data_IF_549999857480
#
_entry.id   IF_549999857480
#
_cell.length_a   1.000
_cell.length_b   1.000
_cell.length_c   1.000
_cell.angle_alpha   90.00
_cell.angle_beta   90.00
_cell.angle_gamma   90.00
#
_symmetry.space_group_name_H-M   'P 1'
#
loop_
_entity.id
_entity.type
_entity.pdbx_description
1 polymer ?
#
# COMPACT_ATOMS: atom_id res chain seq x y z
N UNK A 1 -29.86 -30.85 43.89
CA UNK A 1 -29.15 -30.35 42.59
C UNK A 1 -29.65 -29.05 41.73
N UNK A 2 -28.79 -28.11 42.45
CA UNK A 2 -29.32 -26.54 42.24
C UNK A 2 -28.70 -26.38 40.89
N UNK A 3 -29.54 -26.57 39.69
CA UNK A 3 -29.42 -25.84 38.69
C UNK A 3 -28.64 -24.49 38.39
N UNK A 4 -27.49 -25.32 37.64
CA UNK A 4 -26.53 -23.79 36.86
C UNK A 4 -26.92 -23.58 35.58
N UNK A 5 -26.50 -22.22 35.75
CA UNK A 5 -26.34 -21.36 34.43
C UNK A 5 -27.66 -21.11 33.48
N UNK A 6 -28.58 -20.49 33.87
CA UNK A 6 -29.79 -19.49 33.23
C UNK A 6 -28.53 -18.09 33.31
N UNK A 7 -27.14 -17.82 33.61
CA UNK A 7 -26.47 -16.78 34.21
C UNK A 7 -26.71 -15.49 32.68
N UNK A 8 -26.61 -15.94 31.35
CA UNK A 8 -26.24 -14.96 30.18
C UNK A 8 -27.96 -14.78 29.82
N UNK A 9 -28.92 -15.86 30.09
CA UNK A 9 -30.23 -15.07 29.31
C UNK A 9 -30.66 -14.35 30.60
N UNK A 10 -30.62 -14.24 31.86
CA UNK A 10 -31.16 -13.21 32.77
C UNK A 10 -30.46 -11.77 32.70
N UNK A 11 -29.33 -11.68 31.80
CA UNK A 11 -28.48 -10.31 31.55
C UNK A 11 -29.03 -9.41 30.54
N UNK A 12 -28.90 -8.16 30.90
CA UNK A 12 -29.43 -7.11 29.87
C UNK A 12 -28.55 -7.25 28.75
N UNK A 13 -28.98 -6.04 27.47
CA UNK A 13 -28.38 -6.20 27.00
C UNK A 13 -26.83 -5.39 26.87
N UNK A 14 -27.03 -4.47 27.74
CA UNK A 14 -25.94 -3.16 28.20
C UNK A 14 -24.93 -4.35 28.63
N UNK A 15 -25.63 -4.94 29.69
CA UNK A 15 -24.34 -6.06 30.61
C UNK A 15 -23.86 -6.81 29.73
N UNK A 16 -24.32 -7.66 29.06
CA UNK A 16 -23.71 -8.61 28.02
C UNK A 16 -22.84 -7.42 27.06
N UNK A 17 -22.55 -6.80 26.69
CA UNK A 17 -21.72 -5.76 25.50
C UNK A 17 -20.35 -5.38 26.03
N UNK A 18 -21.18 -4.98 27.81
CA UNK A 18 -20.27 -4.49 28.36
C UNK A 18 -19.38 -5.75 29.20
N UNK A 19 -19.60 -7.27 29.55
CA UNK A 19 -18.63 -8.08 29.31
C UNK A 19 -18.11 -9.05 28.22
N UNK A 20 -18.16 -8.78 26.85
CA UNK A 20 -17.94 -8.64 25.27
C UNK A 20 -17.03 -7.61 24.95
N UNK A 21 -17.13 -6.23 25.73
CA UNK A 21 -16.17 -5.25 25.73
C UNK A 21 -15.16 -5.67 26.64
N UNK A 22 -14.92 -6.48 28.02
CA UNK A 22 -13.93 -6.93 28.93
C UNK A 22 -12.87 -8.18 28.34
N UNK A 23 -13.64 -8.61 27.39
CA UNK A 23 -13.04 -9.74 26.72
C UNK A 23 -12.53 -9.38 25.18
N UNK A 24 -12.81 -8.17 24.67
CA UNK A 24 -12.65 -7.66 23.46
C UNK A 24 -13.03 -7.76 22.48
N UNK A 25 -14.16 -8.92 22.38
CA UNK A 25 -15.01 -9.19 21.77
C UNK A 25 -16.38 -8.02 21.03
N UNK A 26 -16.50 -8.22 19.50
CA UNK A 26 -17.39 -7.69 19.16
C UNK A 26 -18.94 -7.21 19.55
N UNK A 27 -19.21 -5.88 19.76
CA UNK A 27 -20.62 -5.40 20.51
C UNK A 27 -21.60 -5.35 19.70
N UNK A 28 -21.50 -5.63 18.66
CA UNK A 28 -22.91 -5.31 17.67
C UNK A 28 -23.74 -6.59 17.70
N UNK A 29 -24.92 -6.11 17.29
CA UNK A 29 -25.71 -7.35 17.34
C UNK A 29 -26.87 -7.75 18.41
N UNK A 30 -27.97 -8.60 17.98
CA UNK A 30 -29.00 -8.86 18.83
C UNK A 30 -28.37 -9.51 20.04
N UNK A 31 -29.76 -9.64 21.49
CA UNK A 31 -29.05 -10.25 22.60
C UNK A 31 -28.68 -11.57 21.91
N UNK A 32 -29.38 -12.53 21.56
CA UNK A 32 -29.26 -14.01 21.65
C UNK A 32 -27.93 -14.09 20.56
N UNK A 33 -27.26 -12.97 19.76
CA UNK A 33 -25.93 -13.11 19.01
C UNK A 33 -24.84 -12.80 19.81
N UNK A 34 -25.40 -11.92 21.02
CA UNK A 34 -24.11 -11.94 22.34
C UNK A 34 -24.01 -12.88 22.96
N UNK A 35 -25.09 -13.48 23.54
CA UNK A 35 -25.15 -14.54 24.45
C UNK A 35 -24.13 -15.38 23.58
N UNK A 36 -24.62 -16.17 22.48
CA UNK A 36 -23.69 -17.20 21.45
C UNK A 36 -22.76 -16.99 21.73
N UNK A 37 -22.14 -15.63 21.43
CA UNK A 37 -20.43 -15.39 21.45
C UNK A 37 -19.87 -15.80 23.12
N UNK A 38 -20.15 -15.21 24.09
CA UNK A 38 -20.19 -15.46 25.29
C UNK A 38 -20.18 -16.98 25.53
N UNK A 39 -20.92 -17.56 25.10
CA UNK A 39 -20.97 -19.17 25.09
C UNK A 39 -19.63 -19.73 24.46
N UNK A 40 -19.39 -19.50 23.51
CA UNK A 40 -18.73 -19.48 22.69
C UNK A 40 -17.31 -20.14 23.10
N UNK A 41 -16.79 -18.60 23.82
CA UNK A 41 -15.20 -18.21 24.82
C UNK A 41 -15.31 -18.97 25.68
N UNK A 42 -16.49 -19.58 26.52
CA UNK A 42 -16.36 -20.23 27.72
C UNK A 42 -16.16 -21.61 27.42
N UNK A 43 -16.67 -22.04 25.99
CA UNK A 43 -16.18 -23.47 25.88
C UNK A 43 -16.69 -24.91 26.65
N UNK A 44 -17.29 -25.80 26.40
CA UNK A 44 -18.08 -26.65 26.33
C UNK A 44 -17.36 -26.70 27.96
N UNK A 45 -17.90 -26.88 29.03
CA UNK A 45 -17.18 -26.58 30.11
C UNK A 45 -16.88 -28.26 30.91
N UNK A 46 -16.13 -28.28 30.61
CA UNK A 46 -15.62 -30.33 30.89
C UNK A 46 -16.15 -30.23 32.10
N UNK A 47 -17.31 -31.48 31.89
CA UNK A 47 -17.98 -32.37 33.04
C UNK A 47 -16.87 -33.00 32.92
N UNK A 48 -16.11 -33.37 33.69
CA UNK A 48 -15.13 -34.42 34.42
C UNK A 48 -15.85 -34.96 35.33
N UNK A 49 -15.66 -36.62 35.35
CA UNK A 49 -16.41 -37.73 35.57
C UNK A 49 -17.23 -38.75 35.15
N UNK A 50 -16.76 -39.84 34.49
CA UNK A 50 -17.12 -40.81 35.14
C UNK A 50 -15.61 -41.71 34.58
N UNK A 51 -14.31 -42.43 35.05
CA UNK A 51 -13.63 -42.83 35.10
C UNK A 51 -13.97 -44.49 35.20
N UNK A 52 -14.34 -45.11 33.62
CA UNK A 52 -14.54 -46.51 33.50
C UNK A 52 -13.64 -47.27 33.03
N UNK A 53 -12.66 -47.85 33.30
CA UNK A 53 -11.79 -48.56 33.02
C UNK A 53 -12.18 -49.99 31.90
N UNK A 54 -12.60 -50.33 30.88
CA UNK A 54 -12.39 -51.26 30.20
C UNK A 54 -12.26 -51.40 28.80
N UNK A 55 -10.64 -52.06 28.20
CA UNK A 55 -10.86 -52.74 27.53
C UNK A 55 -9.73 -51.99 26.13
N UNK A 56 -9.08 -52.40 26.09
CA UNK A 56 -8.27 -51.93 24.84
C UNK A 56 -8.87 -53.13 23.58
N UNK A 57 -9.92 -52.49 23.14
CA UNK A 57 -9.68 -53.47 21.68
C UNK A 57 -10.18 -51.63 20.80
N UNK A 58 -9.08 -51.61 19.55
CA UNK A 58 -8.87 -50.39 18.75
C UNK A 58 -10.16 -51.27 17.75
N UNK A 59 -11.63 -50.95 17.47
CA UNK A 59 -11.91 -51.51 16.26
C UNK A 59 -11.31 -50.10 15.25
N UNK A 60 -10.43 -49.79 14.55
CA UNK A 60 -10.58 -48.99 13.25
C UNK A 60 -11.80 -48.79 12.77
N UNK A 61 -12.82 -49.31 12.87
CA UNK A 61 -13.79 -48.72 12.88
C UNK A 61 -14.22 -47.14 11.82
N UNK A 62 -13.28 -47.18 10.57
CA UNK A 62 -13.54 -46.52 9.78
C UNK A 62 -14.77 -45.77 9.42
N UNK A 63 -15.64 -45.70 10.02
CA UNK A 63 -17.41 -45.06 9.22
C UNK A 63 -16.97 -44.59 8.01
N UNK A 64 -16.56 -45.81 7.35
CA UNK A 64 -17.02 -44.71 5.63
C UNK A 64 -18.38 -44.53 5.77
N UNK A 65 -18.81 -43.64 5.30
CA UNK A 65 -19.68 -42.67 5.73
C UNK A 65 -20.87 -43.45 4.79
N UNK A 66 -21.76 -44.16 5.02
CA UNK A 66 -23.25 -44.70 4.90
C UNK A 66 -23.48 -44.30 4.06
N UNK A 67 -23.73 -44.20 2.78
CA UNK A 67 -23.83 -43.51 1.64
C UNK A 67 -25.56 -43.96 1.56
N UNK A 68 -25.91 -42.78 2.20
CA UNK A 68 -27.84 -42.77 2.62
C UNK A 68 -28.39 -42.72 1.04
N UNK A 69 -28.75 -43.84 0.92
CA UNK A 69 -29.51 -43.97 -0.59
C UNK A 69 -30.55 -43.07 -0.74
N UNK A 70 -30.68 -42.87 -1.96
CA UNK A 70 -32.17 -41.75 -2.52
C UNK A 70 -33.21 -42.12 -1.51
N UNK A 71 -33.41 -43.46 -1.37
CA UNK A 71 -34.85 -43.58 -0.30
C UNK A 71 -34.93 -43.49 1.11
N UNK A 72 -33.88 -43.11 1.36
CA UNK A 72 -33.30 -42.87 2.89
C UNK A 72 -33.62 -41.25 3.08
N UNK A 73 -33.32 -40.31 2.40
CA UNK A 73 -33.35 -39.33 2.43
C UNK A 73 -34.91 -38.36 2.15
N UNK A 74 -35.67 -39.31 1.36
CA UNK A 74 -37.22 -39.64 1.53
C UNK A 74 -37.72 -39.35 2.64
N UNK A 75 -37.34 -40.17 3.65
CA UNK A 75 -37.78 -40.53 5.37
C UNK A 75 -37.50 -39.24 6.23
N UNK A 76 -36.46 -38.46 5.86
CA UNK A 76 -35.82 -37.25 6.94
C UNK A 76 -37.05 -36.41 7.08
N UNK A 77 -37.04 -36.06 8.17
CA UNK A 77 -37.39 -34.67 8.21
C UNK A 77 -36.93 -33.40 7.44
N UNK A 78 -37.46 -32.11 7.13
CA UNK A 78 -36.97 -31.03 6.56
C UNK A 78 -36.12 -29.86 7.20
N UNK A 79 -35.95 -30.66 8.86
CA UNK A 79 -34.83 -30.11 9.94
C UNK A 79 -33.58 -31.01 9.31
N UNK A 80 -34.03 -32.00 9.78
CA UNK A 80 -32.70 -32.85 9.60
C UNK A 80 -31.72 -32.73 8.08
N UNK A 81 -32.91 -32.62 6.89
CA UNK A 81 -32.43 -32.23 5.59
C UNK A 81 -31.36 -30.74 5.48
N UNK A 82 -31.84 -29.94 5.68
CA UNK A 82 -31.66 -28.54 6.15
C UNK A 82 -30.33 -28.61 7.05
N UNK A 83 -29.92 -29.32 8.10
CA UNK A 83 -28.84 -29.25 8.78
C UNK A 83 -27.66 -30.39 8.04
N UNK A 84 -28.05 -31.35 7.29
CA UNK A 84 -27.38 -32.32 6.19
C UNK A 84 -26.61 -31.26 5.26
N UNK A 85 -28.03 -30.38 4.62
CA UNK A 85 -27.26 -29.55 3.48
C UNK A 85 -25.76 -28.16 4.04
N UNK A 86 -26.21 -28.09 5.29
CA UNK A 86 -25.80 -27.19 6.26
C UNK A 86 -23.88 -27.81 6.53
N UNK A 87 -24.43 -28.76 7.05
CA UNK A 87 -22.81 -29.63 6.97
C UNK A 87 -22.20 -29.53 5.29
N UNK A 88 -22.84 -29.85 4.23
CA UNK A 88 -22.07 -30.10 2.87
C UNK A 88 -22.30 -28.74 2.57
N UNK A 89 -22.36 -27.29 3.31
CA UNK A 89 -22.58 -25.84 2.97
C UNK A 89 -23.28 -25.32 1.80
N UNK A 90 -24.29 -26.58 1.17
CA UNK A 90 -25.47 -25.83 0.21
C UNK A 90 -26.60 -25.09 0.74
N UNK A 91 -26.88 -24.50 0.06
CA UNK A 91 -28.19 -23.70 0.11
C UNK A 91 -29.34 -24.57 0.76
N UNK A 92 -29.90 -23.95 2.40
CA UNK A 92 -31.30 -24.67 2.94
C UNK A 92 -32.76 -23.93 2.69
N UNK A 93 -32.83 -23.65 1.86
CA UNK A 93 -34.08 -22.77 1.34
C UNK A 93 -34.44 -23.82 -0.29
N UNK A 94 -36.41 -23.48 0.13
CA UNK A 94 -36.87 -24.82 -0.31
C UNK A 94 -38.19 -25.68 0.08
N UNK A 95 -38.87 -26.07 -0.80
CA UNK A 95 -39.59 -27.24 -0.38
C UNK A 95 -38.81 -28.61 0.15
N UNK A 96 -39.38 -29.60 0.73
CA UNK A 96 -39.19 -30.86 1.27
C UNK A 96 -38.40 -31.47 -0.20
N UNK A 97 -38.89 -31.56 -1.27
CA UNK A 97 -38.78 -32.45 -2.60
C UNK A 97 -36.99 -31.69 -3.20
N UNK A 98 -36.94 -30.14 -3.23
CA UNK A 98 -36.14 -29.82 -3.54
C UNK A 98 -34.53 -29.62 -2.53
N UNK A 99 -35.22 -30.47 -1.36
CA UNK A 99 -34.02 -30.17 -0.77
C UNK A 99 -33.02 -31.79 -0.38
N UNK A 100 -33.87 -32.48 -1.03
CA UNK A 100 -33.75 -34.03 -0.99
C UNK A 100 -33.12 -34.00 -2.63
N UNK A 101 -33.34 -33.71 -3.37
CA UNK A 101 -32.85 -33.38 -5.13
C UNK A 101 -31.74 -32.81 -4.44
N UNK A 102 -31.35 -31.92 -3.74
CA UNK A 102 -30.12 -30.88 -3.74
C UNK A 102 -28.65 -32.40 -3.07
N UNK A 103 -29.69 -32.95 -1.89
CA UNK A 103 -28.62 -34.02 -1.35
C UNK A 103 -27.80 -34.92 -2.09
N UNK A 104 -29.15 -35.39 -3.01
CA UNK A 104 -28.82 -36.74 -3.99
C UNK A 104 -28.13 -36.12 -5.10
N UNK A 105 -27.78 -34.73 -5.51
CA UNK A 105 -27.04 -34.01 -6.67
C UNK A 105 -25.83 -34.19 -6.33
N UNK A 106 -25.36 -33.94 -5.13
CA UNK A 106 -24.28 -33.25 -4.13
C UNK A 106 -23.60 -34.75 -4.12
N UNK A 107 -24.40 -36.33 -3.67
CA UNK A 107 -24.13 -37.41 -3.53
C UNK A 107 -23.45 -37.96 -4.83
N UNK A 108 -24.29 -37.45 -5.59
CA UNK A 108 -23.89 -38.25 -7.27
C UNK A 108 -22.55 -37.89 -7.84
N UNK A 109 -22.39 -36.10 -7.30
CA UNK A 109 -20.86 -35.28 -7.57
C UNK A 109 -19.63 -35.77 -6.75
N UNK A 110 -19.77 -36.21 -5.68
CA UNK A 110 -18.64 -36.77 -4.73
C UNK A 110 -18.86 -38.20 -5.13
N UNK A 111 -19.76 -38.65 -5.87
CA UNK A 111 -18.77 -40.43 -6.58
C UNK A 111 -18.29 -40.38 -7.82
N UNK A 112 -17.65 -39.48 -8.01
CA UNK A 112 -17.29 -39.50 -9.25
C UNK A 112 -16.01 -38.99 -9.44
N UNK A 113 -15.02 -38.47 -7.91
CA UNK A 113 -13.97 -38.11 -7.46
C UNK A 113 -13.25 -39.09 -6.36
N UNK A 114 -13.36 -40.03 -6.29
CA UNK A 114 -12.72 -41.52 -5.42
C UNK A 114 -13.06 -42.71 -6.09
N UNK A 115 -12.39 -42.52 -7.04
CA UNK A 115 -11.47 -44.00 -7.33
C UNK A 115 -10.18 -44.01 -7.92
N UNK A 116 -9.16 -44.26 -7.32
CA UNK A 116 -7.50 -44.48 -8.03
C UNK A 116 -7.40 -43.74 -8.67
N UNK A 117 -6.04 -43.20 -8.10
CA UNK A 117 -4.51 -42.31 -8.45
C UNK A 117 -3.81 -43.97 -9.20
N UNK A 118 -3.62 -43.54 -10.49
CA UNK A 118 -2.26 -44.19 -10.86
C UNK A 118 -2.17 -42.95 -11.41
N UNK A 119 -1.05 -42.29 -11.23
CA UNK A 119 0.03 -41.59 -10.88
C UNK A 119 0.87 -41.88 -12.92
N UNK A 120 0.49 -41.43 -13.38
CA UNK A 120 0.03 -41.52 -15.20
C UNK A 120 0.36 -39.99 -15.38
N UNK A 121 1.55 -39.66 -16.19
CA UNK A 121 1.43 -38.23 -16.70
C UNK A 121 0.48 -38.61 -17.65
N UNK A 122 -0.77 -37.87 -18.07
CA UNK A 122 -1.37 -38.26 -18.87
C UNK A 122 -1.05 -36.25 -19.06
N UNK A 123 -0.44 -36.05 -20.44
CA UNK A 123 -0.60 -35.04 -21.19
C UNK A 123 -2.17 -34.81 -21.74
N UNK A 124 -2.29 -33.42 -21.32
CA UNK A 124 -4.03 -33.07 -21.46
C UNK A 124 -4.14 -33.62 -22.97
N UNK A 125 -4.66 -34.42 -23.00
CA UNK A 125 -5.12 -35.60 -23.91
C UNK A 125 -6.06 -34.31 -25.08
N UNK A 126 -5.80 -33.74 -26.16
CA UNK A 126 -6.28 -32.49 -26.66
C UNK A 126 -7.53 -32.76 -27.45
N UNK A 127 -8.80 -32.80 -26.53
CA UNK A 127 -10.25 -33.41 -26.73
C UNK A 127 -10.03 -32.50 -28.23
N UNK A 128 -10.30 -33.70 -29.39
CA UNK A 128 -10.42 -33.42 -30.73
C UNK A 128 -11.66 -32.12 -30.76
N UNK A 129 -12.19 -31.19 -32.24
CA UNK A 129 -13.38 -30.83 -31.88
C UNK A 129 -14.58 -31.90 -32.17
N UNK A 130 -14.74 -33.31 -32.86
CA UNK A 130 -15.43 -34.49 -32.73
C UNK A 130 -15.96 -34.57 -31.55
N UNK A 131 -15.54 -34.42 -30.50
CA UNK A 131 -15.95 -35.25 -29.23
C UNK A 131 -16.39 -33.97 -28.21
N UNK A 132 -16.37 -32.26 -28.59
CA UNK A 132 -16.73 -31.36 -28.25
C UNK A 132 -18.82 -31.39 -28.79
N UNK A 133 -18.85 -32.47 -29.88
CA UNK A 133 -19.98 -32.73 -30.45
C UNK A 133 -20.89 -33.64 -29.62
N UNK A 134 -20.00 -34.41 -29.17
CA UNK A 134 -20.66 -35.53 -28.36
C UNK A 134 -20.95 -34.97 -26.65
N UNK A 135 -20.42 -34.14 -26.29
CA UNK A 135 -20.95 -33.73 -25.02
C UNK A 135 -22.48 -32.84 -24.80
N UNK A 136 -23.00 -33.16 -23.32
CA UNK A 136 -24.04 -32.21 -23.56
C UNK A 136 -24.12 -30.48 -23.06
N UNK A 137 -24.65 -29.93 -23.27
CA UNK A 137 -24.79 -28.58 -22.51
C UNK A 137 -24.16 -28.41 -21.53
N UNK A 138 -24.43 -29.66 -20.59
CA UNK A 138 -24.53 -29.03 -19.05
C UNK A 138 -22.63 -29.21 -19.05
N UNK A 139 -22.17 -30.30 -19.42
CA UNK A 139 -20.74 -30.55 -19.66
C UNK A 139 -19.81 -29.56 -20.67
N UNK A 140 -20.36 -29.05 -21.52
CA UNK A 140 -20.02 -27.99 -22.36
C UNK A 140 -20.02 -26.42 -21.26
N UNK A 141 -21.11 -26.08 -20.76
CA UNK A 141 -20.58 -25.10 -19.80
C UNK A 141 -20.19 -25.24 -18.75
N UNK A 142 -19.95 -26.56 -17.84
CA UNK A 142 -18.88 -26.67 -17.15
C UNK A 142 -17.03 -26.43 -17.67
N UNK A 143 -17.26 -27.41 -18.73
CA UNK A 143 -15.82 -26.69 -19.37
C UNK A 143 -15.52 -25.83 -19.61
N UNK A 144 -16.70 -24.44 -20.16
CA UNK A 144 -16.37 -23.28 -20.18
C UNK A 144 -16.36 -22.52 -18.64
N UNK A 145 -16.88 -23.26 -17.82
CA UNK A 145 -16.74 -22.34 -16.49
C UNK A 145 -15.10 -22.85 -15.95
N UNK A 146 -14.36 -23.69 -16.23
CA UNK A 146 -12.81 -24.22 -15.98
C UNK A 146 -12.13 -23.57 -16.28
N UNK A 147 -12.51 -23.30 -18.17
CA UNK A 147 -11.47 -22.16 -18.63
C UNK A 147 -12.11 -20.95 -18.73
N UNK A 148 -13.08 -20.32 -17.48
CA UNK A 148 -13.29 -18.88 -16.99
C UNK A 148 -13.58 -18.24 -18.53
N UNK A 149 -14.30 -18.62 -19.36
CA UNK A 149 -15.04 -18.69 -20.79
C UNK A 149 -16.62 -18.55 -20.55
N UNK A 150 -17.31 -17.83 -20.76
CA UNK A 150 -18.66 -17.61 -21.32
C UNK A 150 -19.89 -18.54 -21.15
N UNK A 151 -20.81 -18.97 -20.30
CA UNK A 151 -21.77 -19.94 -20.57
C UNK A 151 -23.28 -19.60 -21.07
N UNK A 152 -23.00 -18.38 -22.23
CA UNK A 152 -24.26 -18.31 -22.80
C UNK A 152 -24.50 -18.86 -23.80
N UNK A 153 -25.68 -19.20 -24.30
CA UNK A 153 -25.89 -19.40 -25.97
C UNK A 153 -26.32 -20.43 -26.26
N UNK A 154 -26.62 -20.71 -27.54
CA UNK A 154 -26.90 -22.73 -28.19
C UNK A 154 -25.70 -23.26 -27.76
N UNK A 155 -26.15 -24.58 -28.10
CA UNK A 155 -24.72 -25.98 -28.01
C UNK A 155 -23.90 -25.58 -28.63
N UNK A 156 -24.18 -25.43 -30.21
CA UNK A 156 -22.98 -24.73 -31.05
C UNK A 156 -22.36 -23.56 -31.03
N UNK A 157 -22.59 -22.38 -30.30
CA UNK A 157 -22.27 -21.59 -29.54
C UNK A 157 -21.06 -22.32 -28.85
N UNK A 158 -21.33 -22.88 -28.03
CA UNK A 158 -20.77 -23.00 -26.82
C UNK A 158 -19.81 -23.91 -27.01
N UNK A 159 -19.83 -24.99 -28.11
CA UNK A 159 -18.73 -25.94 -28.96
C UNK A 159 -17.76 -25.43 -29.30
N UNK A 160 -18.43 -24.11 -30.11
CA UNK A 160 -17.21 -23.13 -31.51
C UNK A 160 -16.75 -22.74 -30.10
N UNK A 161 -16.69 -21.88 -29.10
CA UNK A 161 -16.16 -21.26 -28.31
C UNK A 161 -15.10 -22.34 -27.60
N UNK A 162 -15.23 -23.51 -27.27
CA UNK A 162 -14.66 -24.30 -26.48
C UNK A 162 -13.26 -24.42 -27.57
N UNK A 163 -13.72 -24.64 -29.15
CA UNK A 163 -12.45 -25.24 -30.36
C UNK A 163 -11.44 -24.23 -30.32
N UNK A 164 -12.03 -22.92 -30.13
CA UNK A 164 -11.59 -21.80 -30.76
C UNK A 164 -10.11 -21.38 -29.40
N UNK A 165 -11.12 -21.26 -28.19
CA UNK A 165 -10.01 -21.45 -26.99
C UNK A 165 -8.88 -22.92 -27.14
N UNK A 166 -9.30 -23.88 -27.60
CA UNK A 166 -8.24 -25.07 -27.76
C UNK A 166 -7.19 -24.21 -28.69
N UNK A 167 -7.71 -24.00 -29.91
CA UNK A 167 -6.59 -23.42 -31.27
C UNK A 167 -5.72 -22.33 -30.52
N UNK A 168 -6.84 -21.04 -29.72
CA UNK A 168 -5.63 -20.14 -29.41
C UNK A 168 -4.53 -20.71 -28.02
N UNK A 169 -4.84 -21.87 -27.24
CA UNK A 169 -3.98 -22.59 -26.81
C UNK A 169 -2.78 -23.33 -27.23
N UNK A 170 -2.78 -23.75 -28.43
CA UNK A 170 -1.90 -24.56 -29.61
C UNK A 170 -1.25 -23.49 -29.81
N UNK A 171 -1.61 -22.64 -29.96
CA UNK A 171 -0.40 -21.55 -30.85
C UNK A 171 1.09 -21.10 -30.00
N UNK A 172 0.63 -21.34 -28.56
CA UNK A 172 1.62 -20.59 -28.07
C UNK A 172 2.57 -21.46 -26.86
N UNK A 173 2.56 -22.84 -27.42
CA UNK A 173 3.40 -23.72 -26.83
C UNK A 173 4.23 -24.77 -27.27
N UNK A 174 5.01 -23.98 -28.22
CA UNK A 174 6.37 -24.21 -28.59
C UNK A 174 7.41 -22.95 -28.72
N UNK A 175 8.04 -22.79 -27.17
CA UNK A 175 9.30 -22.28 -26.83
C UNK A 175 9.84 -23.11 -25.63
N UNK A 176 11.03 -23.53 -26.25
CA UNK A 176 12.32 -24.24 -25.71
C UNK A 176 12.69 -23.69 -24.35
N UNK A 177 12.48 -24.45 -22.90
CA UNK A 177 13.44 -23.21 -21.94
C UNK A 177 14.61 -22.97 -21.77
N UNK A 178 15.06 -21.85 -22.64
CA UNK A 178 16.39 -21.11 -22.62
C UNK A 178 16.47 -19.96 -21.52
N UNK A 179 16.42 -20.07 -20.57
CA UNK A 179 16.87 -19.14 -19.55
C UNK A 179 17.48 -17.97 -19.77
N UNK A 180 17.02 -16.81 -20.25
CA UNK A 180 17.56 -15.89 -20.49
C UNK A 180 16.63 -14.74 -19.85
N UNK A 181 17.33 -14.05 -18.81
CA UNK A 181 15.99 -12.76 -17.94
C UNK A 181 16.15 -11.38 -18.97
N UNK A 182 15.79 -11.19 -20.31
CA UNK A 182 15.25 -10.34 -20.74
C UNK A 182 13.90 -9.61 -20.39
N UNK A 183 13.72 -8.47 -19.78
CA UNK A 183 12.09 -8.43 -19.21
C UNK A 183 11.66 -8.56 -21.31
N UNK A 184 10.81 -9.78 -21.62
CA UNK A 184 10.09 -9.35 -22.83
C UNK A 184 9.01 -8.15 -22.46
N UNK A 185 9.58 -6.60 -23.57
CA UNK A 185 8.90 -5.57 -23.86
C UNK A 185 7.54 -6.08 -24.66
N UNK A 186 6.40 -6.17 -23.33
CA UNK A 186 5.18 -6.17 -24.25
C UNK A 186 4.50 -5.40 -25.72
N UNK A 187 5.04 -5.67 -26.63
CA UNK A 187 4.24 -4.82 -28.05
C UNK A 187 3.04 -4.32 -27.91
N UNK A 188 2.75 -3.04 -28.33
CA UNK A 188 1.02 -2.39 -28.22
C UNK A 188 0.41 -3.62 -29.14
N UNK A 189 0.64 -4.58 -29.83
CA UNK A 189 -0.20 -5.76 -30.22
C UNK A 189 -0.94 -6.66 -29.35
N UNK A 190 -0.02 -6.65 -28.35
CA UNK A 190 -0.24 -7.73 -27.00
C UNK A 190 -1.40 -7.15 -26.39
N UNK A 191 -1.95 -6.10 -26.36
CA UNK A 191 -2.26 -5.26 -25.04
C UNK A 191 -3.93 -5.17 -25.78
N UNK A 192 -3.94 -5.06 -27.30
CA UNK A 192 -5.32 -5.35 -27.98
C UNK A 192 -5.85 -6.93 -27.96
N UNK A 193 -4.88 -8.13 -27.63
CA UNK A 193 -5.41 -9.57 -27.11
C UNK A 193 -6.52 -9.25 -25.93
N UNK A 194 -5.56 -8.41 -25.13
CA UNK A 194 -5.80 -8.41 -23.26
C UNK A 194 -7.97 -8.25 -23.56
N UNK A 195 -8.37 -8.72 -23.03
CA UNK A 195 -9.65 -8.78 -22.03
C UNK A 195 -9.55 -7.23 -21.25
N UNK A 196 -10.70 -6.81 -21.35
CA UNK A 196 -10.86 -5.40 -20.12
C UNK A 196 -10.70 -5.57 -18.86
N UNK A 197 -10.74 -6.53 -18.35
CA UNK A 197 -10.73 -7.40 -16.69
C UNK A 197 -8.67 -7.75 -17.12
N UNK A 198 -8.26 -7.81 -17.57
CA UNK A 198 -6.91 -8.01 -17.95
C UNK A 198 -6.36 -6.50 -17.36
N UNK A 199 -6.62 -6.14 -18.33
CA UNK A 199 -6.43 -4.47 -18.86
C UNK A 199 -7.01 -3.74 -17.52
N UNK A 200 -7.66 -3.52 -16.73
CA UNK A 200 -7.87 -2.82 -15.77
C UNK A 200 -7.51 -3.75 -14.63
N UNK A 201 -6.74 -4.68 -14.41
CA UNK A 201 -5.86 -5.43 -13.19
C UNK A 201 -4.45 -4.81 -13.74
N UNK A 202 -3.75 -4.91 -14.75
CA UNK A 202 -2.67 -4.24 -14.74
C UNK A 202 -2.39 -2.70 -14.82
N UNK A 203 -3.47 -1.74 -15.09
CA UNK A 203 -3.84 -0.73 -14.93
C UNK A 203 -3.75 -0.05 -13.28
N UNK A 204 -4.60 -1.02 -12.78
CA UNK A 204 -4.81 -1.51 -10.79
C UNK A 204 -3.18 -1.46 -10.35
N UNK A 205 -2.38 -2.23 -10.93
CA UNK A 205 -1.10 -2.43 -10.55
C UNK A 205 -0.12 -1.42 -10.75
N UNK A 206 -0.55 -0.62 -11.65
CA UNK A 206 0.30 0.27 -12.15
C UNK A 206 -0.44 1.83 -11.16
N UNK A 207 -1.39 2.06 -10.51
CA UNK A 207 -2.03 3.06 -10.04
C UNK A 207 -2.83 3.84 -11.50
N UNK A 208 -3.19 3.31 -12.13
CA UNK A 208 -4.13 4.00 -12.96
C UNK A 208 -5.21 3.96 -13.27
N UNK A 209 -6.32 5.13 -14.00
CA UNK A 209 -7.56 4.87 -13.70
C UNK A 209 -8.35 3.74 -14.29
N UNK A 210 -9.34 3.02 -13.69
CA UNK A 210 -10.01 2.16 -14.37
C UNK A 210 -11.03 2.09 -15.32
N UNK A 211 -11.51 3.50 -15.64
CA UNK A 211 -12.42 4.21 -16.34
C UNK A 211 -12.65 3.74 -17.73
N UNK A 212 -13.31 3.96 -18.69
CA UNK A 212 -13.33 4.11 -19.99
C UNK A 212 -13.60 2.58 -20.98
N UNK A 213 -13.64 2.80 -22.05
CA UNK A 213 -14.05 1.82 -23.13
C UNK A 213 -12.25 1.36 -22.96
N UNK A 214 -12.14 0.11 -24.16
CA UNK A 214 -11.46 -0.89 -24.01
C UNK A 214 -10.09 -0.09 -24.56
N UNK A 215 -10.33 0.87 -25.99
CA UNK A 215 -9.54 1.59 -26.28
C UNK A 215 -8.83 2.23 -25.21
N UNK A 216 -9.35 3.55 -24.21
CA UNK A 216 -9.18 3.90 -23.83
C UNK A 216 -7.88 3.34 -22.77
N UNK A 217 -8.19 2.05 -21.98
CA UNK A 217 -7.49 1.60 -21.09
C UNK A 217 -6.29 0.96 -21.83
N UNK A 218 -5.79 0.73 -23.26
CA UNK A 218 -4.83 0.24 -24.10
C UNK A 218 -4.17 1.56 -24.38
N UNK A 219 -4.44 2.70 -24.56
CA UNK A 219 -3.99 4.00 -24.88
C UNK A 219 -3.21 4.14 -23.70
N UNK A 220 -4.16 4.25 -22.37
CA UNK A 220 -3.34 4.54 -21.46
C UNK A 220 -2.12 3.79 -20.64
N UNK A 221 -2.50 2.42 -20.96
CA UNK A 221 -1.53 1.57 -20.80
C UNK A 221 -0.05 0.97 -21.07
N UNK A 222 -0.39 1.70 -22.81
CA UNK A 222 0.35 2.01 -23.48
C UNK A 222 1.03 3.17 -23.63
N UNK A 223 0.93 4.57 -23.48
CA UNK A 223 1.71 5.40 -22.76
C UNK A 223 1.78 5.54 -21.38
N UNK A 224 1.86 4.49 -20.50
CA UNK A 224 2.02 3.88 -19.20
C UNK A 224 4.02 3.43 -19.83
N UNK A 225 3.43 2.27 -20.39
CA UNK A 225 4.43 1.19 -21.18
C UNK A 225 5.96 2.38 -21.43
N UNK A 226 5.88 3.10 -22.14
CA UNK A 226 5.99 4.14 -23.38
C UNK A 226 6.42 5.18 -22.20
N UNK A 227 6.10 5.78 -21.26
CA UNK A 227 6.69 6.11 -20.25
C UNK A 227 7.65 5.84 -19.06
N UNK A 228 7.88 4.92 -18.70
CA UNK A 228 8.64 3.78 -18.29
C UNK A 228 9.53 3.31 -19.42
N UNK A 229 9.48 2.99 -20.59
CA UNK A 229 10.95 3.10 -21.68
C UNK A 229 11.62 3.93 -22.16
N UNK A 230 10.63 5.31 -21.73
CA UNK A 230 11.38 6.82 -21.69
C UNK A 230 12.45 7.35 -20.53
N UNK A 231 11.99 6.42 -19.55
CA UNK A 231 12.88 7.00 -18.12
C UNK A 231 14.59 6.75 -18.70
N UNK A 232 14.78 8.33 -18.70
CA UNK A 232 16.42 8.28 -19.36
C UNK A 232 16.90 7.70 -18.27
N UNK A 233 17.44 6.48 -18.66
CA UNK A 233 19.41 6.50 -17.79
C UNK A 233 19.29 7.63 -16.99
N UNK A 234 19.48 7.41 -15.57
CA UNK A 234 20.06 8.34 -14.62
C UNK A 234 21.25 8.08 -14.89
N UNK A 235 22.12 9.11 -15.77
CA UNK A 235 23.03 9.77 -16.15
C UNK A 235 23.18 10.99 -14.99
N UNK A 236 23.83 10.82 -14.40
CA UNK A 236 24.52 12.04 -13.75
C UNK A 236 25.24 12.73 -13.73
N UNK A 237 24.04 13.99 -13.98
CA UNK A 237 24.50 15.32 -14.32
C UNK A 237 23.62 15.94 -12.88
N UNK A 238 24.40 16.03 -11.87
CA UNK A 238 23.99 17.10 -10.46
C UNK A 238 23.44 18.56 -11.38
N UNK A 239 22.36 18.93 -10.51
CA UNK A 239 21.98 20.42 -10.89
C UNK A 239 20.77 20.48 -11.90
N UNK A 240 19.49 21.00 -10.68
CA UNK A 240 18.29 20.99 -10.70
C UNK A 240 17.18 20.23 -10.76
N UNK A 241 17.05 19.07 -9.98
CA UNK A 241 16.07 18.29 -9.13
C UNK A 241 15.56 19.19 -8.14
N UNK A 242 15.63 20.24 -7.82
CA UNK A 242 15.24 21.02 -5.84
C UNK A 242 13.58 21.16 -6.95
N UNK A 243 13.55 21.97 -8.17
CA UNK A 243 12.26 22.51 -8.70
C UNK A 243 11.02 21.64 -9.07
N UNK A 244 11.53 20.61 -9.55
CA UNK A 244 10.28 19.55 -9.73
C UNK A 244 9.87 18.56 -9.03
N UNK A 245 10.35 18.59 -7.33
CA UNK A 245 9.68 18.03 -6.13
C UNK A 245 8.63 19.37 -5.63
N UNK A 246 9.20 20.42 -5.68
CA UNK A 246 8.17 21.80 -5.45
C UNK A 246 6.86 21.35 -5.79
N UNK A 247 7.02 21.20 -6.99
CA UNK A 247 5.46 21.54 -7.90
C UNK A 247 4.38 20.18 -7.72
N UNK A 248 5.17 18.91 -7.43
CA UNK A 248 4.78 17.74 -7.12
C UNK A 248 3.71 17.72 -5.63
N UNK A 249 4.64 18.66 -4.44
CA UNK A 249 4.11 18.67 -3.51
C UNK A 249 2.69 19.87 -3.35
N UNK A 250 2.79 20.71 -4.41
CA UNK A 250 1.30 21.48 -4.54
C UNK A 250 0.27 20.45 -4.79
N UNK A 251 0.60 19.47 -5.59
CA UNK A 251 -0.72 18.49 -6.27
C UNK A 251 -1.46 17.72 -5.19
N UNK A 252 -0.38 17.85 -4.15
CA UNK A 252 -0.69 16.26 -2.63
C UNK A 252 -2.01 17.17 -2.02
N UNK A 253 -2.73 16.51 -1.65
CA UNK A 253 -3.88 16.80 -0.77
C UNK A 253 -3.67 16.96 0.57
N UNK A 254 -4.09 17.77 1.53
CA UNK A 254 -3.87 17.74 2.75
C UNK A 254 -3.91 16.68 3.87
N UNK A 255 -4.42 15.72 3.82
CA UNK A 255 -4.52 13.91 3.97
C UNK A 255 -2.95 13.49 4.62
N UNK A 256 -2.78 13.80 2.62
CA UNK A 256 -1.18 12.91 2.48
C UNK A 256 -0.23 14.02 2.82
N UNK A 257 -0.49 15.29 2.69
CA UNK A 257 0.77 16.04 3.72
C UNK A 257 1.26 15.82 5.10
N UNK A 258 -0.33 15.23 5.57
CA UNK A 258 -0.27 15.36 6.72
C UNK A 258 0.30 13.84 7.53
N UNK A 259 -0.07 12.85 6.39
CA UNK A 259 0.70 11.68 6.18
C UNK A 259 2.26 11.79 6.41
N UNK A 260 2.62 12.27 5.09
CA UNK A 260 4.37 12.72 5.21
C UNK A 260 4.84 13.16 5.67
N UNK A 261 4.39 13.98 6.89
CA UNK A 261 5.16 14.55 7.43
C UNK A 261 4.76 13.95 8.80
N UNK A 262 3.70 12.66 9.28
CA UNK A 262 3.75 12.27 10.16
C UNK A 262 5.02 10.95 10.03
N UNK A 263 5.19 10.46 8.87
CA UNK A 263 6.23 9.69 8.98
C UNK A 263 7.61 10.07 8.93
N UNK A 264 8.02 11.49 9.23
CA UNK A 264 9.02 12.47 9.19
C UNK A 264 8.82 13.27 10.48
N UNK A 265 8.14 12.43 11.62
CA UNK A 265 7.88 13.02 12.87
C UNK A 265 7.70 15.20 12.90
N UNK A 266 7.25 15.17 12.43
CA UNK A 266 6.40 16.54 11.93
C UNK A 266 5.33 17.04 12.60
N UNK A 267 5.07 18.52 12.98
CA UNK A 267 4.31 18.63 13.20
C UNK A 267 2.50 18.67 11.95
N UNK A 268 1.45 17.90 12.42
CA UNK A 268 0.36 17.94 11.68
C UNK A 268 -0.47 18.85 11.53
N UNK A 269 -0.43 20.48 12.10
CA UNK A 269 -1.40 21.47 11.80
C UNK A 269 -0.41 22.15 10.84
N UNK A 270 -2.16 23.02 10.75
CA UNK A 270 -1.60 24.33 10.44
C UNK A 270 -2.64 23.94 8.38
N UNK A 271 -2.66 25.24 7.57
CA UNK A 271 -2.79 25.53 6.59
C UNK A 271 -2.51 24.51 5.50
N UNK A 272 -2.99 24.01 4.05
CA UNK A 272 -2.05 23.24 3.06
C UNK A 272 -0.80 23.77 3.00
N UNK A 273 -0.63 25.66 2.78
CA UNK A 273 0.17 26.17 2.22
C UNK A 273 1.48 25.85 3.75
N UNK A 274 0.97 26.00 4.97
CA UNK A 274 2.40 25.46 6.27
C UNK A 274 2.76 24.26 5.84
N UNK A 275 1.85 23.25 5.72
CA UNK A 275 2.22 22.09 5.00
C UNK A 275 3.45 21.72 4.34
N UNK A 276 3.00 22.36 3.08
CA UNK A 276 3.59 22.36 2.35
C UNK A 276 4.86 22.81 2.15
N UNK A 277 5.52 24.10 2.91
CA UNK A 277 5.96 24.79 3.62
C UNK A 277 7.53 23.92 4.20
N UNK A 278 6.87 23.60 5.44
CA UNK A 278 7.58 22.09 6.61
C UNK A 278 7.78 21.20 5.62
N UNK A 279 7.15 20.51 4.74
CA UNK A 279 7.11 19.26 4.06
C UNK A 279 8.95 19.96 2.89
N UNK A 280 8.86 20.81 2.17
CA UNK A 280 9.55 21.26 1.73
C UNK A 280 11.28 21.67 2.55
N UNK A 281 10.84 22.36 3.77
CA UNK A 281 11.76 22.38 4.18
C UNK A 281 12.35 21.12 4.80
N UNK A 282 11.97 20.03 5.05
CA UNK A 282 12.30 19.20 5.64
C UNK A 282 13.03 17.77 4.74
N UNK A 283 12.74 18.30 3.18
CA UNK A 283 13.38 17.15 2.29
C UNK A 283 14.31 18.39 1.62
N UNK A 284 14.75 19.39 1.99
CA UNK A 284 16.00 20.43 1.67
C UNK A 284 16.44 19.76 2.83
N UNK A 285 16.17 19.75 3.68
CA UNK A 285 17.39 19.37 5.01
C UNK A 285 18.34 18.08 5.05
N UNK A 286 17.22 17.03 4.20
CA UNK A 286 17.54 15.81 3.90
C UNK A 286 18.39 15.63 3.12
N UNK A 287 18.23 16.55 2.01
CA UNK A 287 19.13 16.44 0.65
C UNK A 287 20.54 17.05 0.69
N UNK A 288 20.71 17.35 2.29
CA UNK A 288 22.08 17.75 2.39
C UNK A 288 22.61 19.12 1.35
N UNK A 289 21.52 19.78 1.00
CA UNK A 289 21.80 21.07 0.32
C UNK A 289 21.79 22.78 1.29
N UNK A 290 21.80 21.96 2.76
CA UNK A 290 22.38 22.51 3.76
C UNK A 290 24.25 22.64 3.55
N UNK A 291 24.47 23.55 2.53
CA UNK A 291 25.57 24.38 2.77
C UNK A 291 26.24 24.13 4.24
N UNK A 292 27.34 23.56 4.25
CA UNK A 292 27.90 23.55 5.93
C UNK A 292 27.78 24.93 6.86
N UNK A 293 26.53 24.59 7.34
CA UNK A 293 26.82 26.20 8.42
C UNK A 293 27.20 25.24 9.25
N UNK A 294 28.82 24.82 9.68
CA UNK A 294 29.61 25.56 10.51
C UNK A 294 28.52 25.56 11.70
N UNK A 295 28.82 24.54 12.36
CA UNK A 295 28.74 24.27 13.71
C UNK A 295 30.21 25.09 14.34
N UNK A 296 31.16 25.68 14.05
CA UNK A 296 31.79 26.56 14.26
C UNK A 296 32.17 26.89 15.11
N UNK A 297 32.63 26.24 16.33
CA UNK A 297 33.14 26.11 17.87
C UNK A 297 33.46 27.78 17.44
N UNK A 298 32.80 28.78 18.48
CA UNK A 298 33.03 29.58 19.16
C UNK A 298 34.68 30.16 19.50
N UNK A 299 35.33 30.58 18.58
CA UNK A 299 36.73 31.12 18.78
C UNK A 299 37.03 31.97 17.28
N UNK A 300 37.20 32.92 17.57
CA UNK A 300 38.02 34.07 16.75
C UNK A 300 38.06 34.32 15.62
N UNK A 301 37.50 35.73 15.41
CA UNK A 301 38.23 37.09 14.90
C UNK A 301 38.47 36.84 13.37
N UNK A 302 37.80 37.55 12.52
CA UNK A 302 38.50 38.67 11.51
C UNK A 302 38.64 37.96 10.18
N UNK A 303 37.93 38.06 8.89
CA UNK A 303 38.48 38.61 8.09
C UNK A 303 37.04 39.61 7.00
N UNK A 304 36.22 40.53 7.39
CA UNK A 304 35.37 41.18 6.94
C UNK A 304 35.29 41.25 4.98
N UNK A 305 35.52 40.34 4.48
CA UNK A 305 34.38 40.24 3.12
C UNK A 305 32.83 40.25 3.19
N UNK A 306 32.59 41.85 2.84
CA UNK A 306 30.69 41.81 2.59
C UNK A 306 30.22 41.03 1.32
N UNK A 307 29.99 40.09 0.62
CA UNK A 307 29.47 39.70 -0.15
C UNK A 307 28.00 39.25 -0.94
N UNK A 308 27.86 40.76 -1.31
CA UNK A 308 26.19 41.04 -1.64
C UNK A 308 25.15 41.84 -1.16
N UNK A 309 24.80 42.49 -2.43
CA UNK A 309 23.87 43.63 -2.35
C UNK A 309 22.43 43.20 -1.02
N UNK A 310 22.85 44.38 -0.15
CA UNK A 310 21.82 44.75 0.75
C UNK A 310 20.65 44.35 0.24
N UNK A 311 20.18 44.91 -0.49
CA UNK A 311 18.50 44.53 -0.78
C UNK A 311 18.43 42.98 -0.81
N UNK A 312 19.32 41.91 -0.78
CA UNK A 312 18.54 40.34 -1.04
C UNK A 312 18.28 39.87 0.28
N UNK A 313 19.14 40.94 1.31
CA UNK A 313 18.67 40.38 2.70
C UNK A 313 17.57 40.68 3.52
N UNK A 314 16.99 39.62 3.75
CA UNK A 314 15.72 39.32 4.21
C UNK A 314 15.74 40.20 5.80
N UNK A 315 14.37 40.53 5.75
CA UNK A 315 14.47 41.56 7.12
C UNK A 315 14.97 40.75 8.41
N UNK A 316 14.11 39.72 8.38
CA UNK A 316 15.22 39.01 9.35
C UNK A 316 16.86 39.51 9.47
N UNK A 317 17.56 38.97 8.73
CA UNK A 317 18.95 39.01 8.35
C UNK A 317 19.20 40.48 8.99
N UNK A 318 18.43 41.44 8.18
CA UNK A 318 18.80 43.08 8.38
C UNK A 318 18.88 43.43 10.11
N UNK A 319 17.84 42.92 10.78
CA UNK A 319 17.33 43.03 12.15
C UNK A 319 18.67 42.23 12.79
N UNK A 320 19.18 41.15 12.50
CA UNK A 320 20.34 40.43 13.42
C UNK A 320 21.52 41.28 12.86
N UNK A 321 21.82 41.95 11.57
CA UNK A 321 22.99 42.58 11.59
C UNK A 321 22.76 43.85 12.40
N UNK A 322 21.29 44.27 12.20
CA UNK A 322 21.78 45.57 13.00
C UNK A 322 21.65 45.44 14.59
N UNK A 323 20.99 44.37 14.91
CA UNK A 323 21.29 43.43 16.42
C UNK A 323 22.59 43.46 16.82
N UNK A 324 23.66 43.02 16.16
CA UNK A 324 24.63 42.82 16.33
C UNK A 324 26.23 43.99 16.72
N UNK A 325 25.00 45.36 15.64
CA UNK A 325 25.73 46.47 15.79
C UNK A 325 24.93 47.82 17.03
N UNK A 326 24.56 47.28 17.57
CA UNK A 326 23.49 47.74 18.58
C UNK A 326 22.74 48.97 17.74
N UNK A 327 22.11 48.84 16.97
CA UNK A 327 21.03 49.99 16.28
C UNK A 327 19.84 49.73 16.14
N UNK A 328 18.68 50.43 15.89
CA UNK A 328 17.42 50.08 16.09
C UNK A 328 16.79 49.13 15.45
N UNK A 329 15.69 48.07 15.36
CA UNK A 329 15.31 47.12 14.68
C UNK A 329 14.02 47.55 14.67
N UNK A 330 13.40 48.71 14.60
CA UNK A 330 12.19 48.91 13.65
C UNK A 330 12.31 49.77 12.11
N UNK A 331 11.25 49.90 11.89
CA UNK A 331 11.15 50.59 10.17
C UNK A 331 10.56 49.10 9.48
N UNK A 332 10.27 49.79 8.12
CA UNK A 332 10.16 48.83 6.74
C UNK A 332 11.76 48.14 6.71
N UNK A 333 11.56 47.56 5.72
CA UNK A 333 12.97 47.00 5.29
C UNK A 333 13.76 48.14 4.46
N UNK A 334 13.38 48.63 4.02
CA UNK A 334 14.01 50.00 3.23
C UNK A 334 15.03 50.73 4.37
N UNK A 335 14.07 51.19 5.33
CA UNK A 335 14.60 52.00 6.67
C UNK A 335 15.96 51.06 7.48
N UNK A 336 15.54 50.19 7.21
CA UNK A 336 16.56 48.81 8.28
C UNK A 336 17.79 48.38 7.02
N UNK A 337 17.74 48.75 5.69
CA UNK A 337 18.73 49.00 4.91
C UNK A 337 19.73 50.25 4.85
N UNK A 338 18.79 51.20 4.50
CA UNK A 338 19.33 52.14 5.02
C UNK A 338 20.34 52.99 5.88
N UNK A 339 20.06 52.47 7.11
CA UNK A 339 20.28 52.59 8.48
C UNK A 339 21.90 51.01 8.18
N UNK A 340 21.89 50.42 7.75
CA UNK A 340 22.79 49.59 8.00
C UNK A 340 23.81 50.01 7.18
N UNK A 341 22.95 50.64 6.09
CA UNK A 341 24.66 50.93 4.67
C UNK A 341 24.96 52.07 5.63
N UNK A 342 24.57 53.41 6.09
CA UNK A 342 24.95 54.10 6.68
C UNK A 342 25.71 54.07 7.95
N UNK A 343 25.87 52.61 8.74
CA UNK A 343 26.78 52.02 9.81
C UNK A 343 27.74 52.01 9.30
N UNK A 344 27.43 50.75 8.11
CA UNK A 344 29.06 50.09 7.04
C UNK A 344 30.00 51.52 6.62
N UNK A 345 29.18 52.92 6.59
CA UNK A 345 29.99 53.69 5.57
C UNK A 345 30.52 54.14 6.84
N UNK A 346 30.28 54.55 7.87
CA UNK A 346 30.82 55.32 9.19
C UNK A 346 31.90 54.21 10.10
N UNK A 347 31.57 53.42 9.47
CA UNK A 347 32.64 52.43 10.38
C UNK A 347 33.86 51.89 8.85
N UNK A 348 33.67 52.33 7.68
CA UNK A 348 34.42 53.05 6.69
C UNK A 348 35.28 54.03 7.12
N UNK A 349 34.65 55.57 7.12
CA UNK A 349 35.61 56.43 7.91
C UNK A 349 36.11 56.33 8.77
N UNK A 350 35.72 55.84 9.93
CA UNK A 350 36.45 55.33 11.04
C UNK A 350 37.65 54.48 11.29
N UNK A 351 37.70 54.01 10.62
CA UNK A 351 38.92 52.87 10.49
C UNK A 351 40.37 53.49 9.44
N UNK A 352 39.97 54.48 8.43
CA UNK A 352 40.76 55.27 7.75
C UNK A 352 41.65 56.22 8.56
N UNK A 353 40.91 56.78 10.11
CA UNK A 353 41.04 57.47 10.60
C UNK A 353 42.35 57.29 11.88
N UNK A 354 41.93 56.10 12.49
CA UNK A 354 43.15 55.27 13.05
C UNK A 354 44.02 54.96 12.56
N UNK A 355 44.01 53.85 11.34
CA UNK A 355 45.39 53.84 10.56
C UNK A 355 46.19 55.05 10.46
N UNK A 356 45.66 56.09 9.65
CA UNK A 356 46.92 57.30 9.98
C UNK A 356 47.50 57.89 11.05
N UNK A 357 46.53 57.68 12.19
CA UNK A 357 47.28 57.96 13.51
C UNK A 357 48.50 57.09 13.77
N UNK A 358 47.83 55.88 13.68
CA UNK A 358 49.48 54.63 13.88
C UNK A 358 50.34 55.01 12.83
N UNK A 359 49.74 54.89 11.24
CA UNK A 359 50.87 55.39 10.92
C UNK A 359 52.36 56.14 10.55
N UNK A 360 51.66 57.37 11.85
CA UNK A 360 52.60 58.46 11.73
C UNK A 360 53.24 58.42 12.87
N UNK A 361 52.85 57.29 13.95
CA UNK A 361 53.75 56.83 15.14
C UNK A 361 54.61 56.09 14.88
N UNK A 362 54.63 55.34 13.78
CA UNK A 362 55.72 54.34 13.34
C UNK A 362 56.61 55.32 12.54
N UNK A 363 56.19 55.92 12.00
CA UNK A 363 57.66 56.84 10.96
C UNK A 363 58.50 57.65 11.96
N UNK A 364 58.09 58.19 13.50
CA UNK A 364 58.45 58.79 14.23
C UNK A 364 59.76 58.19 14.97
N UNK A 365 59.43 57.11 15.08
CA UNK A 365 60.56 56.84 15.93
C UNK A 365 61.87 56.04 15.31
N UNK A 366 61.84 56.18 13.80
CA UNK A 366 62.76 55.76 12.80
C UNK A 366 64.14 57.28 12.74
N UNK A 367 64.18 58.09 13.12
CA UNK A 367 64.62 59.52 13.21
C UNK A 367 65.50 60.02 14.36
N UNK A 368 65.84 58.77 15.57
CA UNK A 368 66.79 59.64 16.64
C UNK A 368 67.95 58.66 16.89
N UNK A 369 67.97 58.33 15.76
CA UNK A 369 70.05 57.49 15.88
C UNK A 369 70.83 58.45 15.32
N UNK A 370 71.53 59.31 16.35
CA UNK A 370 72.52 60.47 16.30
C UNK A 370 73.58 59.62 16.05
N UNK A 371 74.04 60.09 14.69
CA UNK A 371 75.26 59.79 14.87
C UNK A 371 76.93 59.97 15.33
N UNK A 372 77.65 59.26 16.22
CA UNK A 372 78.80 59.93 16.80
C UNK A 372 78.75 59.45 18.54
N UNK A 373 79.86 58.92 19.00
CA UNK A 373 80.95 58.92 19.47
C UNK A 373 81.97 58.18 19.72
N UNK A 374 82.81 58.18 20.08
CA UNK A 374 83.74 57.53 21.02
C UNK A 374 84.77 56.18 19.91
N UNK A 375 86.16 56.20 19.89
CA UNK A 375 87.12 57.04 20.66
C UNK A 375 88.49 56.89 19.50
#
# INVERSE_FOLDING_TARGET
MPRRNDGYYSMTCKELKAELGAMGLSRTGLKADLVGRLESVRGPSGGGGASYSYSSYSPTRSYAPIRSSSSDLNKMTCVQLKEELGQRGLKKSGLKADLVERLASATQSQSSCSAYSPTRSYAPIRSSSSDLNKMTCVQLKEELGQRGLKKSGLKADLVERLASATQSQSSCSSYSPTRSYAPIRSSSSDLNQMTCVQLKEELGQRGLKKSGLKADLVERLDSAIQAESYKPSPSVKHGNTTSHLADNLNTLTCVQLKEELGERGLKKSGLKAELVDRLESAISNELGLKNERHTVKKESIAATQLPGDLIDLTCVQLKEELGARGLKKSGLKADLVERLESALADESLGNISQKNLNKSLKTGIAASKLPGQRE
#
